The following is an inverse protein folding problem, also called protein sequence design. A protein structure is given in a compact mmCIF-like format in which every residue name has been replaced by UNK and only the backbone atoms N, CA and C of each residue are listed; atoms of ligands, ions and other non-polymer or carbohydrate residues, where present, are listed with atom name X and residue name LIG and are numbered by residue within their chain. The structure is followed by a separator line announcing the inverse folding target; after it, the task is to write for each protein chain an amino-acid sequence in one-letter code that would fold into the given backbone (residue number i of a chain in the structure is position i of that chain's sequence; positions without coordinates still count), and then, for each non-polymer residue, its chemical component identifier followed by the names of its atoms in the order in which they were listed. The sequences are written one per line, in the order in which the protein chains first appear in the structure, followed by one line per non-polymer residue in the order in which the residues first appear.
data_IF_076763327461
#
_entry.id   IF_076763327461
#
_cell.length_a   1.000
_cell.length_b   1.000
_cell.length_c   1.000
_cell.angle_alpha   90.00
_cell.angle_beta   90.00
_cell.angle_gamma   90.00
#
_symmetry.space_group_name_H-M   'P 1'
#
loop_
_entity.id
_entity.type
_entity.pdbx_description
1 polymer ?
#
# COMPACT_ATOMS: atom_id res chain seq x y z
N UNK A 1 18.64 12.39 -12.18
CA UNK A 1 18.69 12.02 -13.61
C UNK A 1 18.37 12.44 -14.97
N UNK A 2 18.95 12.99 -15.40
CA UNK A 2 18.72 13.85 -17.04
C UNK A 2 18.47 12.29 -18.47
N UNK A 3 16.92 11.79 -18.01
CA UNK A 3 17.07 10.94 -18.98
C UNK A 3 16.95 11.85 -20.67
N UNK A 4 17.92 10.65 -21.37
CA UNK A 4 17.78 11.37 -22.60
C UNK A 4 16.41 11.18 -23.45
N UNK A 5 16.68 12.60 -24.28
CA UNK A 5 14.85 12.42 -24.87
C UNK A 5 14.66 11.42 -26.02
N UNK A 6 15.82 10.94 -26.30
CA UNK A 6 15.91 9.59 -26.93
C UNK A 6 16.33 7.92 -26.35
N UNK A 7 16.11 8.35 -25.34
CA UNK A 7 15.75 7.16 -24.34
C UNK A 7 14.46 6.98 -23.86
N UNK A 8 13.74 5.59 -24.32
CA UNK A 8 12.36 5.58 -23.78
C UNK A 8 12.65 5.22 -22.86
N UNK A 9 11.55 6.46 -21.57
CA UNK A 9 11.68 5.88 -20.30
C UNK A 9 11.11 4.47 -19.90
N UNK A 10 11.70 3.82 -18.76
CA UNK A 10 11.26 2.11 -18.72
C UNK A 10 11.07 2.00 -17.14
N UNK A 11 10.02 1.58 -17.17
CA UNK A 11 9.43 1.63 -15.55
C UNK A 11 9.63 -0.18 -15.34
N UNK A 12 9.19 -0.35 -13.86
CA UNK A 12 9.83 -1.87 -14.01
C UNK A 12 8.51 -2.82 -12.59
N UNK A 13 8.08 -3.88 -12.62
CA UNK A 13 7.99 -4.22 -11.61
C UNK A 13 8.79 -5.49 -11.06
N UNK A 14 9.31 -5.65 -10.11
CA UNK A 14 9.81 -7.11 -9.33
C UNK A 14 8.81 -7.76 -8.39
N UNK A 15 9.25 -9.28 -8.69
CA UNK A 15 8.24 -9.96 -7.39
C UNK A 15 8.53 -11.68 -7.83
N UNK A 16 8.46 -12.23 -7.28
CA UNK A 16 8.36 -13.62 -7.24
C UNK A 16 7.23 -14.56 -6.09
N UNK A 17 6.24 -15.21 -7.11
CA UNK A 17 6.76 -15.31 -8.44
C UNK A 17 6.01 -14.18 -8.97
N UNK A 18 6.75 -13.27 -10.18
CA UNK A 18 5.48 -12.04 -10.44
C UNK A 18 4.50 -12.12 -11.71
N UNK A 19 4.41 -13.80 -12.08
CA UNK A 19 3.25 -13.74 -12.82
C UNK A 19 2.36 -13.55 -12.10
N UNK A 20 0.70 -13.59 -12.72
CA UNK A 20 -0.46 -12.95 -11.75
C UNK A 20 -0.48 -11.93 -11.33
N UNK A 21 0.22 -10.88 -11.61
CA UNK A 21 0.60 -9.48 -11.25
C UNK A 21 -0.23 -8.65 -12.30
N UNK A 22 -0.91 -7.82 -12.36
CA UNK A 22 -1.80 -6.68 -13.49
C UNK A 22 -1.11 -5.34 -13.17
N UNK A 23 -0.10 -5.24 -12.74
CA UNK A 23 0.84 -3.84 -12.84
C UNK A 23 0.71 -3.63 -14.29
N UNK A 24 2.22 -4.72 -14.89
CA UNK A 24 1.86 -4.40 -16.30
C UNK A 24 1.46 -4.31 -17.35
N UNK A 25 -0.20 -4.99 -17.12
CA UNK A 25 -1.50 -4.91 -18.03
C UNK A 25 -1.67 -3.33 -18.02
N UNK A 26 -2.46 -3.27 -16.64
CA UNK A 26 -2.95 -1.80 -16.04
C UNK A 26 -1.96 -0.79 -16.31
N UNK A 27 -0.38 -0.33 -15.94
CA UNK A 27 -0.07 0.61 -15.93
C UNK A 27 0.37 0.87 -17.82
N UNK A 28 0.92 -0.21 -18.58
CA UNK A 28 0.71 -0.01 -20.04
C UNK A 28 -0.51 0.75 -20.91
N UNK A 29 -1.59 0.55 -20.17
CA UNK A 29 -2.15 1.17 -20.69
C UNK A 29 -3.15 2.27 -20.77
N UNK A 30 -3.10 2.99 -19.54
CA UNK A 30 -2.95 4.44 -18.97
C UNK A 30 -1.25 5.21 -19.88
N UNK A 31 0.07 4.65 -19.74
CA UNK A 31 0.69 4.72 -20.55
C UNK A 31 0.25 5.15 -21.78
N UNK A 32 -0.17 4.40 -22.60
CA UNK A 32 -0.82 4.48 -23.76
C UNK A 32 -2.15 5.76 -24.12
N UNK A 33 -2.97 5.61 -23.22
CA UNK A 33 -3.72 6.49 -23.10
C UNK A 33 -3.43 7.67 -22.52
N UNK A 34 -2.06 8.22 -22.10
CA UNK A 34 -1.44 9.81 -21.82
C UNK A 34 -0.62 9.65 -22.68
N UNK A 35 -0.43 9.36 -23.59
CA UNK A 35 0.84 9.60 -24.99
C UNK A 35 1.84 9.26 -24.45
N UNK A 36 2.05 8.32 -23.36
CA UNK A 36 3.41 8.51 -22.87
C UNK A 36 4.12 7.45 -23.91
N UNK A 37 5.15 7.60 -24.43
CA UNK A 37 5.69 6.43 -25.06
C UNK A 37 6.90 5.88 -24.06
N UNK A 38 6.29 5.44 -22.90
CA UNK A 38 6.73 4.48 -21.90
C UNK A 38 6.92 3.28 -21.66
N UNK A 39 7.70 2.67 -21.11
CA UNK A 39 7.29 1.27 -20.54
C UNK A 39 7.54 1.02 -19.40
N UNK A 40 6.39 -0.28 -19.19
CA UNK A 40 6.43 -1.18 -17.75
C UNK A 40 6.83 -2.53 -18.04
N UNK A 41 7.60 -3.14 -17.58
CA UNK A 41 7.88 -4.77 -17.53
C UNK A 41 7.94 -5.44 -16.55
N UNK A 42 7.46 -6.55 -16.65
CA UNK A 42 7.70 -7.63 -15.25
C UNK A 42 8.91 -8.33 -14.83
N UNK A 43 9.89 -8.66 -13.98
CA UNK A 43 10.68 -8.99 -14.32
C UNK A 43 10.82 -10.35 -12.54
N UNK A 44 10.56 -11.05 -13.11
CA UNK A 44 11.09 -12.45 -12.15
C UNK A 44 12.20 -12.67 -11.43
N UNK A 45 12.15 -12.17 -10.12
CA UNK A 45 13.52 -12.22 -10.01
C UNK A 45 13.71 -13.06 -8.67
N UNK A 46 14.56 -13.78 -8.42
CA UNK A 46 15.29 -15.11 -7.03
C UNK A 46 15.16 -14.37 -6.02
N UNK A 47 14.91 -14.73 -5.25
CA UNK A 47 15.03 -13.85 -3.37
C UNK A 47 16.70 -13.58 -3.20
N UNK A 48 17.11 -14.93 -3.49
CA UNK A 48 18.54 -14.53 -3.50
C UNK A 48 19.80 -13.31 -4.35
N UNK A 49 18.52 -12.66 -5.34
CA UNK A 49 19.29 -12.17 -6.34
C UNK A 49 18.44 -10.49 -6.18
N UNK A 50 17.35 -10.30 -5.41
CA UNK A 50 16.65 -9.21 -5.02
C UNK A 50 17.44 -8.19 -5.27
N UNK A 51 18.79 -8.20 -4.54
CA UNK A 51 19.68 -7.07 -3.76
C UNK A 51 20.21 -6.30 -5.36
N UNK A 52 20.93 -7.68 -6.12
CA UNK A 52 21.60 -7.37 -7.67
C UNK A 52 20.20 -6.98 -8.48
N UNK A 53 19.38 -6.95 -8.29
CA UNK A 53 17.98 -6.72 -9.03
C UNK A 53 17.72 -5.39 -9.02
N UNK A 54 17.64 -4.89 -7.91
CA UNK A 54 17.56 -3.16 -7.20
C UNK A 54 18.49 -2.51 -7.79
N UNK A 55 19.77 -2.59 -7.08
CA UNK A 55 20.78 -2.42 -7.83
C UNK A 55 21.19 -2.03 -9.17
N UNK A 56 20.91 -3.05 -9.99
CA UNK A 56 20.36 -3.26 -11.54
C UNK A 56 19.69 -2.16 -12.05
N UNK A 57 18.30 -2.22 -11.72
CA UNK A 57 17.46 -1.17 -11.67
C UNK A 57 18.24 0.28 -11.36
N UNK A 58 18.68 0.45 -10.58
CA UNK A 58 19.29 1.54 -10.29
C UNK A 58 20.61 2.19 -11.45
N UNK A 59 21.62 1.43 -11.56
CA UNK A 59 22.60 1.28 -12.49
C UNK A 59 21.76 1.72 -13.99
N UNK A 60 20.76 1.07 -14.21
CA UNK A 60 20.66 0.41 -15.67
C UNK A 60 19.68 2.04 -15.91
N UNK A 61 19.39 2.83 -14.86
CA UNK A 61 18.75 4.19 -15.15
C UNK A 61 17.56 4.05 -15.62
N UNK A 62 16.74 3.28 -14.78
CA UNK A 62 15.15 3.07 -14.99
C UNK A 62 14.35 3.99 -14.68
N UNK A 63 13.39 4.54 -14.82
CA UNK A 63 12.27 5.58 -14.10
C UNK A 63 11.76 5.35 -12.94
N UNK A 64 11.48 4.33 -12.69
CA UNK A 64 11.20 3.68 -11.39
C UNK A 64 10.88 2.21 -11.42
N UNK A 65 10.87 1.42 -9.90
CA UNK A 65 10.45 0.57 -9.76
C UNK A 65 9.51 0.43 -8.69
N UNK A 66 8.70 -0.86 -9.25
CA UNK A 66 7.38 -1.30 -8.55
C UNK A 66 7.92 -2.76 -7.80
N UNK A 67 7.31 -3.22 -6.45
CA UNK A 67 7.74 -4.36 -6.00
C UNK A 67 6.39 -4.90 -5.72
N UNK A 68 6.57 -6.19 -6.22
CA UNK A 68 5.16 -7.31 -5.90
C UNK A 68 6.15 -8.05 -4.84
N UNK A 69 5.14 -9.51 -4.25
CA UNK A 69 5.43 -9.86 -2.96
C UNK A 69 6.28 -10.82 -3.43
N UNK A 70 7.68 -11.17 -3.02
CA UNK A 70 7.98 -10.88 -1.40
C UNK A 70 8.72 -10.09 -0.86
N UNK A 71 9.01 -9.03 -1.89
CA UNK A 71 10.00 -7.72 -1.25
C UNK A 71 9.74 -6.54 -0.97
N UNK A 72 8.17 -6.42 -0.35
CA UNK A 72 7.99 -5.09 0.09
C UNK A 72 8.57 -4.70 1.30
N UNK A 73 9.41 -5.55 2.03
CA UNK A 73 10.13 -5.80 3.68
C UNK A 73 10.89 -5.04 2.96
N UNK A 74 11.80 -6.19 1.98
CA UNK A 74 13.20 -5.52 1.47
C UNK A 74 13.68 -4.55 1.18
N UNK A 75 12.87 -4.15 0.30
CA UNK A 75 13.18 -2.97 -0.58
C UNK A 75 13.61 -1.26 0.21
N UNK A 76 13.37 -1.46 1.99
CA UNK A 76 13.66 -0.14 2.46
C UNK A 76 15.06 -0.38 2.74
N UNK A 77 15.74 -1.04 2.83
CA UNK A 77 17.26 -1.15 2.61
C UNK A 77 17.73 -0.07 1.72
N UNK A 78 17.38 -0.32 0.29
CA UNK A 78 17.39 -0.08 -0.94
C UNK A 78 16.99 1.70 -0.86
N UNK A 79 15.97 2.18 -0.11
CA UNK A 79 15.78 3.80 0.13
C UNK A 79 16.42 4.49 0.68
N UNK A 80 16.69 5.52 -0.31
CA UNK A 80 17.42 6.62 0.22
C UNK A 80 16.60 8.04 0.95
N UNK A 81 15.82 8.02 0.51
CA UNK A 81 14.65 8.84 1.38
C UNK A 81 13.67 8.44 1.13
N UNK A 82 12.59 8.66 2.38
CA UNK A 82 10.91 8.34 2.36
C UNK A 82 10.17 9.27 2.03
N UNK A 83 9.30 9.11 1.35
CA UNK A 83 8.01 10.10 1.01
C UNK A 83 7.44 10.82 2.25
N UNK A 84 6.84 9.99 3.26
CA UNK A 84 6.85 10.31 4.78
C UNK A 84 7.67 11.21 5.46
N UNK A 85 9.12 11.25 4.85
CA UNK A 85 10.02 12.11 5.72
C UNK A 85 10.40 11.28 7.14
N UNK A 86 9.91 10.31 7.45
CA UNK A 86 10.34 9.20 8.62
C UNK A 86 11.07 8.21 7.78
N UNK A 87 12.21 7.55 8.78
CA UNK A 87 12.94 6.74 8.74
C UNK A 87 12.39 5.63 9.46
N UNK A 88 11.96 4.12 8.63
CA UNK A 88 11.41 2.72 9.41
C UNK A 88 10.37 2.73 8.94
N UNK A 89 9.80 2.80 7.50
CA UNK A 89 8.71 2.81 6.78
C UNK A 89 8.80 1.35 6.16
N UNK A 90 8.48 0.22 6.95
CA UNK A 90 8.97 -1.17 6.83
C UNK A 90 8.39 -2.00 5.39
N UNK A 91 7.22 -0.95 4.84
CA UNK A 91 6.71 -2.08 3.71
C UNK A 91 6.70 -0.29 2.71
N UNK A 92 7.40 -0.42 1.66
CA UNK A 92 7.83 0.09 0.49
C UNK A 92 7.56 -1.07 -0.79
N UNK A 93 6.67 0.09 -1.67
CA UNK A 93 6.25 -0.88 -2.75
C UNK A 93 6.60 -0.21 -4.32
N UNK A 94 6.78 1.02 -3.80
CA UNK A 94 7.85 1.87 -4.94
C UNK A 94 8.75 2.81 -5.06
N UNK A 95 9.44 2.76 -5.73
CA UNK A 95 10.71 3.38 -6.12
C UNK A 95 10.78 4.14 -6.99
N UNK A 96 11.50 5.68 -6.81
CA UNK A 96 12.02 6.30 -7.99
C UNK A 96 13.30 7.36 -7.61
N UNK A 97 13.58 7.70 -9.14
CA UNK A 97 14.90 8.50 -8.85
C UNK A 97 14.01 10.32 -8.34
N UNK A 98 14.21 10.84 -7.49
CA UNK A 98 13.71 12.53 -7.45
C UNK A 98 15.59 12.86 -7.13
N UNK A 99 15.32 13.90 -8.32
CA UNK A 99 16.92 14.95 -7.62
C UNK A 99 18.01 13.73 -7.89
N UNK A 100 18.24 13.04 -8.27
CA UNK A 100 19.44 11.93 -7.97
C UNK A 100 19.55 10.67 -6.90
N UNK A 101 18.62 10.71 -6.30
CA UNK A 101 18.06 10.50 -4.41
C UNK A 101 16.89 9.57 -4.82
N UNK A 102 17.19 7.78 -4.78
CA UNK A 102 16.42 6.87 -4.99
C UNK A 102 15.12 7.04 -3.54
N UNK A 103 14.22 7.69 -3.76
CA UNK A 103 13.27 7.72 -2.72
C UNK A 103 12.14 6.82 -3.33
N UNK A 104 11.78 6.23 -1.60
CA UNK A 104 10.56 5.03 -1.47
C UNK A 104 9.51 5.73 -1.03
N UNK A 105 8.23 5.23 -1.26
CA UNK A 105 6.63 5.26 -0.99
C UNK A 105 6.41 3.71 -0.66
N UNK A 106 5.47 3.82 0.34
CA UNK A 106 4.13 3.04 0.28
C UNK A 106 3.06 3.41 -0.11
N UNK A 107 2.36 3.16 -1.77
CA UNK A 107 1.53 3.13 -2.69
C UNK A 107 0.15 2.71 -1.70
N UNK A 108 0.38 1.34 -1.31
CA UNK A 108 -0.36 0.74 -0.67
C UNK A 108 -1.11 1.60 0.09
N UNK A 109 -0.36 2.18 1.25
CA UNK A 109 -1.09 2.85 2.54
C UNK A 109 -1.62 3.93 2.16
N UNK A 110 -0.61 4.61 1.26
CA UNK A 110 -1.12 6.19 0.81
C UNK A 110 -2.58 5.47 0.39
N UNK A 111 -3.10 4.89 -0.69
CA UNK A 111 -4.46 4.54 -1.57
C UNK A 111 -5.04 4.17 -0.60
N UNK A 112 -4.87 3.57 0.94
CA UNK A 112 -5.77 2.99 1.97
C UNK A 112 -6.35 4.54 2.48
N UNK A 113 -5.26 5.46 2.98
CA UNK A 113 -5.48 6.57 3.27
C UNK A 113 -6.40 7.47 2.35
N UNK A 114 -6.54 7.28 1.40
CA UNK A 114 -7.07 8.38 0.44
C UNK A 114 -8.90 8.14 0.18
N UNK A 115 -9.00 6.80 0.35
CA UNK A 115 -10.14 5.76 0.25
C UNK A 115 -10.78 5.98 1.54
N UNK A 116 -10.09 5.64 2.52
CA UNK A 116 -10.57 5.92 3.85
C UNK A 116 -11.29 7.24 4.25
N UNK A 117 -10.34 8.34 4.12
CA UNK A 117 -10.55 9.32 3.98
C UNK A 117 -11.87 9.79 2.92
N UNK A 118 -11.89 9.26 1.94
CA UNK A 118 -13.07 9.63 1.18
C UNK A 118 -14.94 8.95 1.45
N UNK A 119 -14.61 7.96 2.24
CA UNK A 119 -15.85 7.04 2.87
C UNK A 119 -16.37 7.65 4.01
N UNK A 120 -15.25 8.42 5.15
CA UNK A 120 -15.06 8.72 6.15
C UNK A 120 -14.21 9.76 6.63
N UNK A 121 -14.81 10.84 6.48
CA UNK A 121 -13.77 12.40 5.50
C UNK A 121 -12.76 12.29 7.40
N UNK A 122 -13.72 12.28 8.72
CA UNK A 122 -13.37 13.28 10.20
C UNK A 122 -13.85 11.42 10.61
N UNK A 123 -12.50 10.42 10.37
CA UNK A 123 -12.90 8.94 11.63
C UNK A 123 -12.61 9.51 12.65
N UNK A 124 -13.59 9.37 14.01
CA UNK A 124 -12.83 9.18 15.05
C UNK A 124 -11.88 7.90 15.92
N UNK A 125 -12.10 6.92 14.31
CA UNK A 125 -11.46 5.45 14.66
C UNK A 125 -11.03 5.18 13.51
N UNK A 126 -9.81 4.31 13.40
CA UNK A 126 -9.19 3.31 12.14
C UNK A 126 -8.59 1.93 13.08
N UNK A 127 -9.04 0.98 13.07
CA UNK A 127 -9.03 -0.55 13.02
C UNK A 127 -8.27 -1.11 11.61
N UNK A 128 -7.20 -1.62 12.11
CA UNK A 128 -6.24 -2.46 10.99
C UNK A 128 -5.95 -3.80 11.63
N UNK A 129 -6.68 -5.07 10.99
CA UNK A 129 -7.13 -6.23 11.52
C UNK A 129 -5.95 -7.09 10.57
N UNK A 130 -5.12 -7.73 11.59
CA UNK A 130 -4.02 -8.27 10.99
C UNK A 130 -2.73 -7.89 11.52
N UNK A 131 -1.60 -9.16 11.41
CA UNK A 131 -0.58 -8.56 12.15
C UNK A 131 1.12 -8.75 11.29
N UNK A 132 0.31 -9.32 9.85
CA UNK A 132 1.27 -9.30 8.91
C UNK A 132 2.35 -7.85 8.74
N UNK A 133 2.99 -7.98 7.45
CA UNK A 133 3.85 -6.78 7.41
C UNK A 133 3.03 -5.75 6.76
N UNK A 134 1.97 -6.39 5.71
CA UNK A 134 0.76 -5.76 4.92
C UNK A 134 0.75 -4.50 6.40
N UNK A 135 0.03 -4.76 7.45
CA UNK A 135 -1.09 -4.21 8.45
C UNK A 135 0.15 -2.78 9.06
N UNK A 136 1.32 -3.55 9.45
CA UNK A 136 2.52 -2.61 9.80
C UNK A 136 2.84 -1.48 9.00
N UNK A 137 2.75 -1.65 7.80
CA UNK A 137 3.40 -0.75 7.14
C UNK A 137 2.63 0.17 6.40
N UNK A 138 0.61 -0.44 6.94
CA UNK A 138 -0.44 1.01 6.77
C UNK A 138 -0.22 1.50 7.94
N UNK A 139 -0.08 1.20 9.56
CA UNK A 139 0.09 1.39 10.46
C UNK A 139 1.06 2.44 10.70
N UNK A 140 2.17 2.34 10.11
CA UNK A 140 3.63 2.94 10.15
C UNK A 140 3.02 4.42 9.26
N UNK A 141 2.59 4.62 7.87
CA UNK A 141 2.81 5.56 7.07
C UNK A 141 1.62 6.54 7.60
N UNK A 142 0.32 5.97 8.39
CA UNK A 142 -0.84 6.80 8.86
C UNK A 142 -0.27 7.17 10.12
N UNK A 143 0.55 6.99 10.82
CA UNK A 143 1.60 7.57 12.33
C UNK A 143 2.09 8.28 11.64
N UNK A 144 2.92 8.61 10.53
CA UNK A 144 3.89 9.53 9.74
C UNK A 144 3.01 10.46 9.49
N UNK A 145 2.01 10.54 9.07
CA UNK A 145 0.70 11.64 8.67
C UNK A 145 -0.26 12.06 9.46
N UNK A 146 -0.33 11.79 10.80
CA UNK A 146 -1.09 12.39 11.97
C UNK A 146 -2.08 11.88 12.04
N UNK A 147 -2.68 10.64 11.32
CA UNK A 147 -3.77 10.22 11.43
C UNK A 147 -3.99 9.22 13.39
N UNK A 148 -4.55 9.43 14.10
CA UNK A 148 -4.74 8.96 15.41
C UNK A 148 -5.36 7.83 15.07
N UNK A 149 -4.96 6.76 14.82
CA UNK A 149 -5.01 5.37 14.35
C UNK A 149 -4.43 4.36 15.61
N UNK A 150 -5.77 3.79 16.15
CA UNK A 150 -5.41 2.52 17.17
C UNK A 150 -5.73 1.57 16.39
N UNK A 151 -4.44 0.49 16.27
CA UNK A 151 -4.56 -0.77 15.31
C UNK A 151 -4.13 -2.14 16.38
N UNK A 152 -4.84 -3.05 16.48
CA UNK A 152 -4.71 -4.22 16.91
C UNK A 152 -4.42 -5.26 16.04
N UNK A 153 -3.53 -6.15 16.36
CA UNK A 153 -3.11 -6.82 15.53
C UNK A 153 -3.03 -8.29 16.51
N UNK A 154 -3.56 -9.44 16.33
CA UNK A 154 -3.08 -10.46 17.02
C UNK A 154 -1.70 -11.19 17.39
N UNK A 155 -0.93 -10.43 18.59
CA UNK A 155 0.26 -10.70 18.50
C UNK A 155 1.14 -9.81 18.86
N UNK A 156 0.82 -8.38 18.74
CA UNK A 156 1.62 -7.25 19.13
C UNK A 156 1.49 -6.62 20.21
N UNK A 157 2.22 -6.61 21.16
CA UNK A 157 2.22 -6.47 22.52
C UNK A 157 2.55 -4.75 22.36
N UNK A 158 3.14 -4.54 21.35
CA UNK A 158 4.18 -2.91 21.69
C UNK A 158 3.87 -1.89 20.06
N UNK A 159 3.16 -0.79 20.18
CA UNK A 159 2.74 0.41 19.29
C UNK A 159 4.10 0.23 18.40
N UNK A 160 3.71 -0.34 17.08
CA UNK A 160 4.63 0.02 15.50
C UNK A 160 5.56 1.31 16.00
N UNK A 161 6.06 1.84 16.83
CA UNK A 161 6.39 3.11 17.48
C UNK A 161 7.55 3.02 17.36
N UNK A 162 8.10 1.90 17.73
CA UNK A 162 10.12 1.44 17.79
C UNK A 162 10.75 1.83 16.05
N UNK A 163 10.24 2.60 15.29
CA UNK A 163 11.00 3.06 14.49
C UNK A 163 11.40 4.82 14.36
N UNK A 164 11.83 4.90 15.62
CA UNK A 164 12.64 6.26 15.50
C UNK A 164 13.39 6.89 16.62
N UNK A 165 14.66 6.35 17.09
CA UNK A 165 15.45 6.85 18.04
C UNK A 165 16.11 8.23 17.24
N UNK A 166 15.14 9.23 17.26
CA UNK A 166 15.48 10.64 16.81
C UNK A 166 14.55 11.49 15.80
N UNK A 167 13.80 11.57 16.46
CA UNK A 167 13.17 13.13 16.00
C UNK A 167 12.48 13.71 17.21
N UNK A 168 12.47 14.57 17.46
CA UNK A 168 11.91 14.87 18.80
C UNK A 168 10.34 15.60 18.31
N UNK A 169 9.35 14.66 19.28
CA UNK A 169 7.94 15.31 19.77
C UNK A 169 7.02 15.97 18.84
N UNK A 170 6.22 15.07 18.32
CA UNK A 170 4.45 15.71 18.80
C UNK A 170 3.97 14.47 18.71
N UNK A 171 3.51 13.18 19.58
CA UNK A 171 2.00 12.12 19.46
C UNK A 171 2.22 11.61 20.37
N UNK A 172 1.05 12.16 21.41
CA UNK A 172 0.64 11.02 22.51
C UNK A 172 1.36 9.67 22.34
N UNK A 173 2.42 9.39 23.01
CA UNK A 173 2.59 8.03 23.52
C UNK A 173 1.75 7.21 24.26
N UNK A 174 0.45 6.55 23.18
CA UNK A 174 -0.57 6.14 24.12
C UNK A 174 0.07 4.44 24.98
N UNK A 175 0.44 4.60 25.85
CA UNK A 175 1.22 3.65 27.27
C UNK A 175 -0.05 2.69 27.05
N UNK A 176 0.40 1.41 26.78
CA UNK A 176 -0.60 0.01 28.04
C UNK A 176 -1.97 0.70 27.10
N UNK A 177 -2.65 0.51 25.88
CA UNK A 177 -3.68 0.39 25.49
C UNK A 177 -4.35 -1.22 25.68
N UNK A 178 -4.96 -1.56 26.91
CA UNK A 178 -6.02 -2.93 26.68
C UNK A 178 -5.93 -3.44 25.38
N UNK A 179 -5.86 -4.59 24.85
CA UNK A 179 -6.41 -5.09 23.50
C UNK A 179 -7.85 -4.15 23.27
N UNK A 180 -7.37 -3.43 22.50
CA UNK A 180 -8.71 -2.24 21.67
C UNK A 180 -10.31 -3.61 21.64
N UNK A 181 -10.99 -3.68 22.45
CA UNK A 181 -12.25 -3.81 22.11
C UNK A 181 -12.87 -2.89 21.55
N UNK A 182 -13.27 -4.28 20.09
CA UNK A 182 -14.19 -3.21 19.15
C UNK A 182 -15.52 -3.66 19.79
N UNK A 183 -15.88 -3.43 21.14
CA UNK A 183 -16.85 -2.43 21.74
C UNK A 183 -17.33 -1.13 21.04
N UNK A 184 -18.66 -1.18 20.38
CA UNK A 184 -19.13 0.16 20.05
C UNK A 184 -18.42 1.11 19.09
N UNK A 185 -18.09 0.29 18.12
CA UNK A 185 -18.11 1.04 16.34
C UNK A 185 -19.25 1.38 16.68
N UNK A 186 -19.20 2.45 15.30
CA UNK A 186 -20.37 3.19 14.82
C UNK A 186 -19.55 3.96 13.55
N UNK A 187 -20.76 4.77 13.02
CA UNK A 187 -20.60 5.19 11.62
C UNK A 187 -19.13 5.94 11.31
N UNK A 188 -18.74 6.62 12.18
CA UNK A 188 -17.59 7.18 12.04
C UNK A 188 -15.78 6.28 12.16
N UNK A 189 -16.50 5.27 12.47
CA UNK A 189 -15.20 4.08 12.59
C UNK A 189 -15.00 3.96 11.28
N UNK A 190 -13.50 3.44 10.74
CA UNK A 190 -13.08 3.16 9.78
C UNK A 190 -12.31 1.68 9.95
N UNK A 191 -12.77 0.19 9.39
CA UNK A 191 -12.20 -1.07 9.39
C UNK A 191 -10.94 -1.35 8.36
N UNK A 192 -10.05 -1.68 8.27
CA UNK A 192 -8.98 -2.35 6.93
C UNK A 192 -9.33 -3.83 7.50
N UNK A 193 -9.21 -4.59 6.59
CA UNK A 193 -8.56 -6.02 6.59
C UNK A 193 -7.32 -5.97 5.75
N UNK A 194 -6.38 -6.40 6.47
CA UNK A 194 -4.92 -6.85 6.52
C UNK A 194 -4.57 -8.25 6.36
N UNK A 195 -3.22 -8.16 5.74
CA UNK A 195 -2.93 -9.93 6.00
C UNK A 195 -2.54 -9.92 6.90
N UNK A 196 -2.30 -11.55 7.58
CA UNK A 196 -1.22 -11.97 8.87
C UNK A 196 -0.16 -12.38 8.36
N UNK A 197 0.57 -12.87 9.39
CA UNK A 197 2.30 -12.90 9.56
C UNK A 197 2.20 -13.83 7.93
N UNK A 198 1.66 -14.75 8.00
CA UNK A 198 1.64 -15.81 6.75
C UNK A 198 1.43 -15.50 5.47
N UNK A 199 0.99 -14.47 5.31
CA UNK A 199 0.83 -13.72 3.80
C UNK A 199 -0.28 -13.60 3.66
N UNK A 200 -1.67 -14.11 4.39
CA UNK A 200 -2.64 -14.65 3.87
C UNK A 200 -3.58 -13.59 4.64
N UNK A 201 -5.04 -13.11 4.30
CA UNK A 201 -6.01 -12.18 4.84
C UNK A 201 -6.25 -12.60 6.01
N UNK A 202 -6.36 -11.69 6.85
CA UNK A 202 -6.16 -12.25 8.87
C UNK A 202 -7.59 -12.38 9.20
N UNK A 203 -7.94 -13.91 9.88
CA UNK A 203 -8.83 -14.45 10.29
C UNK A 203 -9.62 -13.63 11.25
N UNK A 204 -10.97 -13.51 11.19
CA UNK A 204 -12.34 -12.75 11.82
C UNK A 204 -12.70 -13.62 13.26
N UNK A 205 -12.61 -12.88 13.94
CA UNK A 205 -13.64 -12.97 15.46
C UNK A 205 -14.87 -12.62 15.10
N UNK A 206 -15.43 -13.05 16.15
CA UNK A 206 -17.28 -12.49 16.26
C UNK A 206 -17.35 -11.02 16.53
N UNK A 207 -16.64 -10.17 17.36
CA UNK A 207 -16.31 -9.20 17.74
C UNK A 207 -16.41 -8.67 16.51
N UNK A 208 -14.78 -8.64 15.44
CA UNK A 208 -14.33 -8.45 14.43
C UNK A 208 -15.65 -8.16 12.68
N UNK A 209 -16.49 -9.24 13.20
CA UNK A 209 -17.59 -9.30 12.01
C UNK A 209 -18.38 -8.58 12.69
N UNK A 210 -19.33 -8.01 13.87
CA UNK A 210 -19.92 -7.22 14.21
C UNK A 210 -19.57 -5.82 14.24
N UNK A 211 -18.13 -5.58 14.08
CA UNK A 211 -17.89 -4.32 14.10
C UNK A 211 -18.23 -4.00 12.51
N UNK A 212 -17.70 -5.08 11.34
CA UNK A 212 -17.80 -4.63 10.01
C UNK A 212 -19.20 -4.31 10.26
N UNK A 213 -20.46 -4.78 11.04
CA UNK A 213 -21.91 -4.32 10.35
C UNK A 213 -22.11 -3.04 10.72
N UNK A 214 -21.60 -2.20 11.17
CA UNK A 214 -21.76 -1.01 12.13
C UNK A 214 -20.95 -0.44 11.54
N UNK A 215 -19.25 -0.16 11.38
CA UNK A 215 -18.47 1.21 11.04
C UNK A 215 -19.05 1.96 9.80
N UNK A 216 -18.39 2.76 9.43
CA UNK A 216 -18.78 3.38 8.50
C UNK A 216 -18.01 3.29 7.17
N UNK A 217 -17.11 2.53 7.20
CA UNK A 217 -16.40 2.15 6.17
C UNK A 217 -15.25 0.94 6.75
N UNK A 218 -15.52 -0.21 5.35
CA UNK A 218 -15.00 -1.25 5.64
C UNK A 218 -14.25 -1.46 4.51
N UNK A 219 -12.57 -1.68 4.61
CA UNK A 219 -12.01 -1.39 3.53
C UNK A 219 -11.16 -3.18 3.41
N UNK A 220 -11.61 -4.28 2.10
CA UNK A 220 -11.02 -5.19 1.76
C UNK A 220 -9.35 -5.09 0.89
N UNK A 221 -8.07 -5.77 1.51
CA UNK A 221 -6.92 -5.90 0.82
C UNK A 221 -6.86 -6.73 -0.32
N UNK A 222 -7.65 -7.92 0.22
CA UNK A 222 -7.83 -9.13 -0.58
C UNK A 222 -8.70 -9.08 -1.58
N UNK A 223 -8.13 -9.83 -2.80
CA UNK A 223 -8.83 -10.38 -3.91
C UNK A 223 -9.31 -11.72 -4.11
N UNK A 224 -9.60 -12.25 -2.80
CA UNK A 224 -9.78 -13.64 -3.03
C UNK A 224 -11.20 -12.83 -2.13
N UNK A 225 -12.47 -14.01 -3.20
CA UNK A 225 -13.95 -13.59 -2.71
C UNK A 225 -14.00 -14.25 -1.71
N UNK A 226 -13.33 -15.16 -1.14
CA UNK A 226 -13.29 -16.29 0.02
C UNK A 226 -12.74 -15.31 1.49
N UNK A 227 -12.89 -14.32 0.96
CA UNK A 227 -12.12 -13.47 2.43
C UNK A 227 -12.62 -12.07 2.65
N UNK A 228 -14.02 -12.34 1.18
CA UNK A 228 -14.55 -10.96 1.35
C UNK A 228 -15.36 -10.36 3.05
N UNK A 229 -15.15 -8.93 3.59
CA UNK A 229 -15.56 -8.49 4.46
C UNK A 229 -17.12 -8.93 4.91
N UNK A 230 -17.45 -8.92 5.92
CA UNK A 230 -19.15 -9.05 5.85
C UNK A 230 -19.69 -7.81 6.34
N UNK A 231 -19.52 -7.28 5.57
CA UNK A 231 -20.54 -5.33 6.29
C UNK A 231 -22.18 -5.10 5.77
N UNK A 232 -22.69 -4.85 6.33
CA UNK A 232 -24.13 -4.23 6.04
C UNK A 232 -24.39 -3.59 4.93
N UNK A 233 -25.15 -3.23 4.48
CA UNK A 233 -25.70 -2.75 2.96
C UNK A 233 -25.69 -0.93 3.69
N UNK A 234 -25.79 -0.57 4.73
CA UNK A 234 -25.33 0.89 5.06
C UNK A 234 -23.61 1.56 5.01
N UNK A 235 -22.90 -0.06 5.34
CA UNK A 235 -21.19 0.53 5.24
C UNK A 235 -20.96 0.69 3.97
N UNK A 236 -19.73 1.90 4.08
CA UNK A 236 -19.25 2.00 2.56
C UNK A 236 -18.18 0.72 2.03
N UNK A 237 -17.83 0.46 1.31
CA UNK A 237 -17.55 -0.80 0.92
C UNK A 237 -16.20 -0.04 0.19
N UNK A 238 -14.72 -0.59 0.55
CA UNK A 238 -13.27 -0.72 -0.30
C UNK A 238 -13.22 -1.37 -0.79
N UNK A 239 -13.17 -2.09 -2.02
CA UNK A 239 -12.79 -3.30 -2.36
C UNK A 239 -11.08 -3.87 -2.74
N UNK A 240 -10.68 -4.24 -2.96
CA UNK A 240 -9.08 -4.64 -3.12
C UNK A 240 -9.50 -3.89 -4.69
N UNK A 241 -10.18 -3.76 -5.79
CA UNK A 241 -9.50 -3.44 -7.00
C UNK A 241 -9.69 -1.99 -6.54
N UNK A 242 -10.29 -1.26 -5.78
CA UNK A 242 -10.62 0.38 -5.90
C UNK A 242 -9.31 1.01 -4.97
N UNK A 243 -8.69 -0.19 -3.59
CA UNK A 243 -7.29 0.32 -3.45
C UNK A 243 -6.21 -0.19 -4.97
N UNK A 244 -6.23 -0.71 -5.66
CA UNK A 244 -5.48 -1.19 -6.58
C UNK A 244 -5.39 -0.39 -7.26
N UNK A 245 -6.36 -0.13 -7.91
CA UNK A 245 -6.85 1.49 -8.53
C UNK A 245 -5.98 2.71 -8.50
N UNK A 246 -6.12 2.60 -6.89
CA UNK A 246 -6.00 3.76 -6.25
C UNK A 246 -4.01 4.19 -6.20
N UNK A 247 -3.64 2.44 -5.74
CA UNK A 247 -2.23 2.68 -6.01
C UNK A 247 -1.60 2.74 -6.92
N UNK A 248 -2.12 2.27 -8.50
CA UNK A 248 -1.57 2.56 -9.50
C UNK A 248 -1.49 3.79 -10.18
N UNK A 249 -2.91 4.71 -9.73
CA UNK A 249 -2.59 6.04 -10.31
C UNK A 249 -1.67 6.76 -8.93
N UNK A 250 -1.70 6.78 -7.96
CA UNK A 250 -0.99 7.33 -7.13
C UNK A 250 1.02 6.96 -7.70
N UNK A 251 1.17 5.66 -7.99
CA UNK A 251 2.36 5.57 -8.29
C UNK A 251 3.16 5.87 -10.10
N UNK A 252 2.11 6.03 -10.87
CA UNK A 252 1.94 6.95 -11.85
C UNK A 252 1.80 8.39 -12.00
N UNK A 253 1.45 8.82 -11.22
CA UNK A 253 1.44 10.30 -11.18
C UNK A 253 2.84 10.60 -10.49
N UNK A 254 3.06 9.77 -9.52
CA UNK A 254 4.75 9.90 -8.95
C UNK A 254 5.72 10.09 -10.07
N UNK A 255 5.44 9.18 -10.94
CA UNK A 255 6.67 8.61 -11.83
C UNK A 255 6.41 9.26 -12.92
N UNK A 256 5.45 9.63 -13.55
CA UNK A 256 5.41 10.80 -14.76
C UNK A 256 4.92 11.97 -14.51
N UNK A 257 4.14 12.55 -13.50
CA UNK A 257 3.79 13.42 -13.18
C UNK A 257 2.44 14.07 -13.44
N UNK A 258 1.95 12.70 -14.36
CA UNK A 258 0.45 13.60 -14.72
C UNK A 258 -0.68 12.76 -14.26
N UNK A 259 -2.00 13.38 -14.05
CA UNK A 259 -2.83 11.81 -13.21
C UNK A 259 -3.29 10.79 -14.34
N UNK A 260 -3.18 9.70 -13.63
CA UNK A 260 -4.29 8.66 -14.67
C UNK A 260 -5.55 8.44 -14.48
N UNK A 261 -6.26 7.98 -15.83
CA UNK A 261 -7.49 8.35 -15.78
C UNK A 261 -7.74 6.63 -14.96
N UNK A 262 -8.94 6.54 -13.53
CA UNK A 262 -9.16 5.54 -12.84
C UNK A 262 -10.05 4.58 -13.68
N UNK A 263 -10.75 4.89 -13.91
CA UNK A 263 -11.83 4.38 -15.09
C UNK A 263 -10.76 3.21 -16.42
N UNK A 264 -9.39 3.44 -16.51
CA UNK A 264 -8.81 2.56 -18.02
C UNK A 264 -8.14 2.07 -16.52
N UNK A 265 -7.64 1.99 -15.23
CA UNK A 265 -6.75 1.30 -14.49
C UNK A 265 -7.81 0.00 -14.02
N UNK A 266 -9.11 0.83 -13.64
CA UNK A 266 -10.25 -0.23 -13.33
C UNK A 266 -10.49 -1.27 -14.22
N UNK A 267 -11.18 -1.12 -14.98
CA UNK A 267 -11.15 -1.78 -16.67
C UNK A 267 -9.94 -2.64 -16.78
N UNK A 268 -8.93 -2.16 -16.86
CA UNK A 268 -7.42 -3.09 -16.86
C UNK A 268 -7.23 -4.20 -15.46
N UNK A 269 -8.09 -3.73 -14.32
CA UNK A 269 -7.57 -4.68 -12.89
C UNK A 269 -8.56 -5.56 -13.16
N UNK A 270 -9.98 -5.21 -13.76
CA UNK A 270 -11.12 -6.30 -13.91
C UNK A 270 -10.79 -7.52 -14.38
N UNK A 271 -10.67 -6.80 -15.90
CA UNK A 271 -9.96 -7.53 -17.17
C UNK A 271 -9.27 -8.38 -16.97
N UNK A 272 -7.60 -8.01 -16.54
CA UNK A 272 -6.78 -9.19 -16.29
C UNK A 272 -7.19 -10.03 -14.75
N UNK A 273 -8.03 -10.01 -13.78
CA UNK A 273 -7.87 -10.63 -12.76
C UNK A 273 -9.73 -11.36 -13.09
N UNK A 274 -10.10 -11.63 -14.54
CA UNK A 274 -11.49 -11.76 -14.93
C UNK A 274 -12.91 -11.55 -13.69
N UNK A 275 -12.66 -10.28 -13.02
CA UNK A 275 -14.03 -9.82 -12.24
C UNK A 275 -14.90 -9.13 -13.07
#
# INVERSE_FOLDING_TARGET
MVVHPAIQPTLCVIGFPVAGNAMQFALERVLVEAGLDWKFVSFNVSPDSFDEAVRGVKALGLAGLAIASPFETQLSTHVERFTTGCDGDGWIDFLQPVQGVWVGSNQLARAVMQLARQAVPEPSQIYILGDGPQARGIAAYFSAHSLSCQYSTAGLQEPAVAVAEGAGAIGESISDVDPLSMENIDPSVIVIRADAEDGKPCSLDSAEIEGCQTAGCCVELALDPATQLPIAEHVVAVSAVDVLVQRFANGFQDWTGLSAEKSTLREAVEEYYEL
#
